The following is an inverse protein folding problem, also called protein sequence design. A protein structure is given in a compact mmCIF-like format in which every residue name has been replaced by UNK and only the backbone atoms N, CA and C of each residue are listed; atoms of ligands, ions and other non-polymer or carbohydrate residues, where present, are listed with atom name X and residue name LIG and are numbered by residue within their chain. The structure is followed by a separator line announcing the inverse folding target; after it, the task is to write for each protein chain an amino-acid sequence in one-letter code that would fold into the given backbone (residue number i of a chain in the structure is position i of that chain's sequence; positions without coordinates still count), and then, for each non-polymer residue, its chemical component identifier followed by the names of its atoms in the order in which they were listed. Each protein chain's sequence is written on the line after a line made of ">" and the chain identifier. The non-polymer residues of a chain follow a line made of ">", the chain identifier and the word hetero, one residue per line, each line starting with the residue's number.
data_IF_206828235313
#
_entry.id   IF_206828235313
#
_cell.length_a   1.000
_cell.length_b   1.000
_cell.length_c   1.000
_cell.angle_alpha   90.00
_cell.angle_beta   90.00
_cell.angle_gamma   90.00
#
_symmetry.space_group_name_H-M   'P 1'
#
loop_
_entity.id
_entity.type
_entity.pdbx_description
1 polymer ?
#
# COMPACT_ATOMS: atom_id res chain seq x y z
N UNK A 1 -14.40 2.29 5.91
CA UNK A 1 -13.45 3.04 6.51
C UNK A 1 -13.27 4.25 5.92
N UNK A 2 -12.94 5.26 6.83
CA UNK A 2 -12.71 6.69 6.19
C UNK A 2 -10.93 6.68 5.72
N UNK A 3 -10.60 6.06 4.47
CA UNK A 3 -9.01 6.15 3.81
C UNK A 3 -8.41 7.50 4.04
N UNK A 4 -9.29 8.70 4.01
CA UNK A 4 -8.52 10.38 3.58
C UNK A 4 -8.29 10.64 5.07
N UNK A 5 -9.61 10.31 5.98
CA UNK A 5 -9.60 11.02 6.95
C UNK A 5 -8.40 10.15 8.00
N UNK A 6 -7.98 8.99 7.80
CA UNK A 6 -6.91 8.31 8.47
C UNK A 6 -5.30 9.09 7.77
N UNK A 7 -5.34 9.11 6.32
CA UNK A 7 -4.13 9.28 6.18
C UNK A 7 -4.11 10.87 6.61
N UNK A 8 -4.96 11.64 6.78
CA UNK A 8 -4.68 12.96 7.09
C UNK A 8 -3.65 12.96 8.16
N UNK A 9 -4.53 12.23 9.35
CA UNK A 9 -4.04 11.94 10.97
C UNK A 9 -2.81 11.10 10.66
N UNK A 10 -2.00 10.66 9.99
CA UNK A 10 -1.06 10.39 9.68
C UNK A 10 0.32 11.28 9.31
N UNK A 11 0.01 12.07 8.68
CA UNK A 11 0.58 13.19 8.27
C UNK A 11 1.60 13.13 7.34
N UNK A 12 1.71 12.06 6.53
CA UNK A 12 3.46 11.91 6.04
C UNK A 12 3.72 12.55 4.65
N UNK A 13 5.09 12.74 4.81
CA UNK A 13 5.41 13.30 3.66
C UNK A 13 5.43 13.00 2.52
N UNK A 14 4.85 14.00 1.56
CA UNK A 14 5.07 13.43 0.25
C UNK A 14 5.86 12.99 -0.64
N UNK A 15 6.31 12.16 -1.00
CA UNK A 15 7.57 11.55 -1.70
C UNK A 15 8.04 10.75 -0.82
N UNK A 16 7.72 10.18 0.66
CA UNK A 16 8.33 9.10 1.37
C UNK A 16 6.86 8.05 1.87
N UNK A 17 6.19 7.97 0.59
CA UNK A 17 5.57 7.06 0.81
C UNK A 17 4.53 6.96 -0.96
N UNK A 18 4.24 5.63 -0.94
CA UNK A 18 2.85 5.72 -1.58
C UNK A 18 1.89 4.48 -0.86
N UNK A 19 0.35 4.84 -0.76
CA UNK A 19 -0.76 4.07 -0.54
C UNK A 19 -0.61 3.01 -1.43
N UNK A 20 -1.07 1.89 -1.24
CA UNK A 20 -1.08 0.40 -1.97
C UNK A 20 -1.98 -0.38 -1.68
N UNK A 21 -2.71 -0.48 -0.29
CA UNK A 21 -4.02 -1.05 0.44
C UNK A 21 -4.46 0.29 0.20
N UNK A 22 -5.88 0.14 0.05
CA UNK A 22 -7.39 1.41 -0.18
C UNK A 22 -6.49 1.90 -1.66
N UNK A 23 -6.12 1.60 -2.33
CA UNK A 23 -6.04 1.98 -3.79
C UNK A 23 -7.38 1.94 -4.98
N UNK A 24 -7.91 0.63 -4.65
CA UNK A 24 -9.43 0.69 -5.10
C UNK A 24 -10.45 1.63 -4.35
N UNK A 25 -10.31 1.93 -3.26
CA UNK A 25 -11.28 2.84 -2.86
C UNK A 25 -11.08 4.39 -2.77
N UNK A 26 -9.86 4.43 -3.16
CA UNK A 26 -9.07 5.87 -3.79
C UNK A 26 -10.45 6.52 -5.50
N UNK A 27 -10.01 5.43 -5.90
CA UNK A 27 -10.06 5.32 -7.14
C UNK A 27 -12.22 5.02 -7.27
N UNK A 28 -12.63 5.01 -6.11
CA UNK A 28 -14.28 4.76 -5.85
C UNK A 28 -14.68 3.50 -6.42
N UNK A 29 -13.96 2.43 -6.51
CA UNK A 29 -14.21 0.89 -7.00
C UNK A 29 -14.82 0.07 -5.95
N UNK A 30 -14.26 0.60 -4.80
CA UNK A 30 -14.86 -0.29 -3.80
C UNK A 30 -14.31 -0.21 -2.44
N UNK A 31 -14.93 0.10 -1.05
CA UNK A 31 -14.45 0.11 -0.04
C UNK A 31 -13.16 -0.64 0.51
N UNK A 32 -12.31 0.26 1.25
CA UNK A 32 -11.49 -0.25 1.87
C UNK A 32 -11.98 -0.86 3.43
N UNK A 33 -11.25 -1.63 3.50
CA UNK A 33 -11.23 -2.48 5.46
C UNK A 33 -9.46 -2.17 5.33
N UNK A 34 -8.92 -1.77 5.27
CA UNK A 34 -7.27 -2.22 5.59
C UNK A 34 -6.97 -1.17 4.61
N UNK A 35 -5.52 -0.45 5.32
CA UNK A 35 -4.89 0.64 4.26
C UNK A 35 -3.23 -0.31 4.63
N UNK A 36 -3.01 -0.75 4.03
CA UNK A 36 -1.41 -0.55 3.22
C UNK A 36 -0.60 0.14 2.57
N UNK A 37 0.66 0.81 3.11
CA UNK A 37 1.20 2.29 2.96
C UNK A 37 2.40 1.80 2.83
N UNK A 38 3.25 1.80 1.70
CA UNK A 38 4.80 1.30 0.92
C UNK A 38 5.17 3.07 1.54
N UNK A 39 6.44 2.67 2.52
CA UNK A 39 7.57 3.98 2.51
C UNK A 39 8.66 3.64 2.35
N UNK A 40 9.49 4.51 2.21
CA UNK A 40 10.76 5.03 1.95
C UNK A 40 11.86 4.34 3.50
N UNK A 41 13.04 3.37 3.45
CA UNK A 41 13.88 3.79 4.15
C UNK A 41 14.06 4.66 5.45
N UNK A 42 13.99 5.78 5.12
CA UNK A 42 13.89 6.81 5.91
C UNK A 42 13.00 7.18 6.85
N UNK A 43 11.46 6.87 5.89
CA UNK A 43 10.65 7.35 6.84
C UNK A 43 10.24 6.10 7.79
N UNK A 44 10.68 5.15 7.19
CA UNK A 44 9.95 3.53 8.18
C UNK A 44 11.26 3.74 9.47
N UNK A 45 12.17 4.16 9.93
CA UNK A 45 12.94 4.30 10.32
C UNK A 45 12.68 5.28 11.22
N UNK A 46 12.56 6.61 10.74
CA UNK A 46 11.67 7.74 11.49
C UNK A 46 10.70 6.83 12.42
N UNK A 47 9.69 6.39 11.54
CA UNK A 47 8.00 5.66 12.63
C UNK A 47 8.59 4.55 13.55
N UNK A 48 9.53 4.13 13.22
CA UNK A 48 10.46 2.99 14.25
C UNK A 48 10.73 4.19 15.66
N UNK A 49 11.62 5.37 15.28
CA UNK A 49 11.81 6.13 16.45
C UNK A 49 10.36 6.79 16.96
N UNK A 50 9.51 7.38 15.92
CA UNK A 50 8.41 7.68 16.74
C UNK A 50 7.16 6.84 17.78
N UNK A 51 7.66 5.20 17.45
CA UNK A 51 6.61 4.40 18.71
C UNK A 51 6.40 3.70 17.96
N UNK A 52 6.21 3.71 16.59
CA UNK A 52 5.48 2.41 15.71
C UNK A 52 6.32 0.98 15.80
N UNK A 53 5.54 0.22 16.20
CA UNK A 53 5.90 -1.09 16.51
C UNK A 53 5.78 -2.13 15.05
N UNK A 54 7.08 -2.88 15.47
CA UNK A 54 7.09 -3.73 14.16
C UNK A 54 6.34 -5.06 14.30
N UNK A 55 5.99 -5.79 13.35
CA UNK A 55 4.93 -7.37 13.77
C UNK A 55 5.84 -7.90 13.74
N UNK A 56 5.73 -8.70 15.16
CA UNK A 56 6.56 -9.70 15.76
C UNK A 56 5.92 -11.34 15.31
N UNK A 57 5.27 -11.39 14.65
CA UNK A 57 4.78 -12.29 14.26
C UNK A 57 5.25 -13.35 13.66
N UNK A 58 5.11 -14.61 13.80
CA UNK A 58 5.93 -16.08 13.65
C UNK A 58 6.38 -15.34 11.89
N UNK A 59 5.12 -15.31 11.27
CA UNK A 59 5.31 -15.07 9.81
C UNK A 59 6.04 -13.69 9.71
N UNK A 60 5.80 -13.13 9.82
CA UNK A 60 6.12 -11.54 9.53
C UNK A 60 8.24 -11.77 10.08
N UNK A 61 8.48 -12.42 11.10
CA UNK A 61 9.22 -12.86 11.18
C UNK A 61 10.24 -13.71 10.34
N UNK A 62 9.55 -14.56 9.89
CA UNK A 62 10.41 -15.66 8.69
C UNK A 62 10.31 -15.41 7.24
N UNK A 63 9.63 -14.09 7.12
CA UNK A 63 9.79 -13.71 5.75
C UNK A 63 10.26 -12.20 5.71
N UNK A 64 10.93 -12.14 6.30
CA UNK A 64 11.75 -10.12 6.71
C UNK A 64 10.47 -9.30 6.39
N UNK A 65 9.12 -9.38 6.57
CA UNK A 65 8.26 -8.74 6.00
C UNK A 65 8.45 -7.14 6.83
N UNK A 66 8.67 -7.30 7.86
CA UNK A 66 9.38 -6.44 8.84
C UNK A 66 8.16 -5.21 9.14
N UNK A 67 6.96 -5.52 8.99
CA UNK A 67 6.05 -4.39 8.67
C UNK A 67 5.98 -3.26 9.89
N UNK A 68 5.30 -2.12 10.33
CA UNK A 68 5.24 -1.54 11.68
C UNK A 68 3.28 -1.56 11.51
N UNK A 69 2.77 -2.13 12.74
CA UNK A 69 1.71 -2.16 12.79
C UNK A 69 1.10 -1.40 13.61
N UNK A 70 -0.32 -0.58 12.63
CA UNK A 70 -1.19 0.00 13.55
C UNK A 70 -2.51 -0.72 13.37
N UNK A 71 -3.36 0.04 14.42
CA UNK A 71 -4.85 -0.74 14.02
C UNK A 71 -5.35 -1.04 12.45
N UNK A 72 -5.73 0.14 12.13
CA UNK A 72 -6.14 -0.03 10.46
C UNK A 72 -5.22 0.27 9.54
N UNK A 73 -4.11 0.12 10.05
CA UNK A 73 -2.45 0.57 8.97
C UNK A 73 -1.61 -0.04 9.19
N UNK A 74 -1.36 -0.72 7.84
CA UNK A 74 0.25 -1.44 7.76
C UNK A 74 1.42 -0.89 6.96
N UNK A 75 1.96 -0.46 7.64
CA UNK A 75 3.33 0.14 7.15
C UNK A 75 4.72 -0.69 6.01
N UNK A 76 4.83 -0.57 5.04
CA UNK A 76 5.33 -2.03 4.13
C UNK A 76 7.05 -0.92 4.23
N UNK A 77 8.19 -1.71 4.63
CA UNK A 77 9.33 -1.64 4.32
C UNK A 77 9.79 -1.97 2.61
N UNK A 78 8.87 -3.02 2.18
CA UNK A 78 9.25 -3.40 0.85
C UNK A 78 7.68 -3.77 0.31
N UNK A 79 7.80 -3.99 -1.50
CA UNK A 79 6.48 -4.23 -2.05
C UNK A 79 6.80 -4.86 -2.59
N UNK A 80 7.14 -6.34 -2.33
CA UNK A 80 7.72 -7.71 -2.93
C UNK A 80 6.92 -8.88 -2.88
N UNK A 81 6.34 -9.75 -3.73
CA UNK A 81 5.63 -11.22 -3.63
C UNK A 81 6.40 -12.19 -4.81
N UNK A 82 6.68 -13.48 -5.22
CA UNK A 82 7.19 -14.13 -5.92
C UNK A 82 7.99 -13.82 -7.22
N UNK A 83 7.40 -12.89 -8.00
CA UNK A 83 7.92 -12.64 -9.21
C UNK A 83 7.91 -10.88 -9.56
N UNK A 84 6.86 -10.37 -8.51
CA UNK A 84 7.00 -9.08 -8.69
C UNK A 84 8.07 -8.15 -7.53
N UNK A 85 8.24 -7.43 -7.94
CA UNK A 85 9.17 -6.81 -6.97
C UNK A 85 9.36 -5.09 -7.69
N UNK A 86 8.51 -4.77 -6.68
CA UNK A 86 8.16 -3.19 -6.54
C UNK A 86 9.45 -2.27 -6.30
N UNK A 87 9.56 -1.61 -7.06
CA UNK A 87 10.96 -0.34 -6.77
C UNK A 87 10.15 0.51 -5.55
N UNK A 88 10.37 0.78 -4.64
CA UNK A 88 10.08 2.18 -4.22
C UNK A 88 9.93 3.13 -4.45
N UNK A 89 10.90 4.01 -4.84
CA UNK A 89 11.27 5.47 -5.52
C UNK A 89 10.12 5.08 -6.54
N UNK A 90 10.60 4.56 -7.77
CA UNK A 90 9.58 4.46 -8.87
C UNK A 90 8.01 4.16 -8.58
N UNK A 91 7.30 3.58 -7.85
CA UNK A 91 6.15 3.54 -7.28
C UNK A 91 5.94 4.43 -6.45
N UNK A 92 6.19 5.77 -5.99
CA UNK A 92 5.90 6.93 -5.13
C UNK A 92 6.15 7.77 -6.32
N UNK A 93 7.30 7.78 -7.18
CA UNK A 93 7.34 8.77 -8.35
C UNK A 93 5.63 8.64 -9.24
N UNK A 94 5.52 7.55 -9.50
CA UNK A 94 4.42 7.34 -10.62
C UNK A 94 3.15 7.24 -9.99
N UNK A 95 3.20 7.63 -9.00
CA UNK A 95 1.80 7.49 -8.03
C UNK A 95 0.74 8.46 -8.56
N UNK A 96 -0.86 7.68 -8.47
CA UNK A 96 -1.81 8.50 -8.86
C UNK A 96 -2.44 9.87 -7.56
N UNK A 97 -2.05 10.72 -7.75
CA UNK A 97 -2.37 12.04 -6.76
C UNK A 97 -3.63 12.19 -6.88
N UNK A 98 -4.75 11.30 -5.14
CA UNK A 98 -6.12 11.27 -5.80
C UNK A 98 -6.37 12.14 -4.18
N UNK A 99 -6.80 13.61 -4.18
CA UNK A 99 -7.36 14.28 -3.14
C UNK A 99 -6.02 14.86 -2.13
N UNK A 100 -4.50 15.12 -2.85
CA UNK A 100 -3.19 15.01 -2.25
C UNK A 100 -3.13 14.03 -1.75
N UNK A 101 -3.16 12.66 -1.39
CA UNK A 101 -2.07 11.67 -1.03
C UNK A 101 -2.03 11.00 -2.11
N UNK A 102 -0.63 10.08 -2.61
CA UNK A 102 -0.52 8.98 -3.66
C UNK A 102 -0.41 7.81 -3.07
N UNK A 103 -1.71 7.38 -4.53
CA UNK A 103 -1.57 5.83 -4.46
C UNK A 103 -0.80 5.18 -5.67
N UNK A 104 -0.67 4.01 -5.39
CA UNK A 104 -0.22 3.42 -6.45
C UNK A 104 -1.12 3.39 -7.78
N UNK A 105 -0.70 2.97 -8.96
CA UNK A 105 -1.12 3.13 -9.77
C UNK A 105 -2.20 2.08 -10.14
N UNK A 106 -2.75 1.75 -10.84
CA UNK A 106 -3.89 0.34 -10.67
C UNK A 106 -3.38 -0.47 -11.28
N UNK A 107 -2.68 0.15 -12.84
CA UNK A 107 -1.82 -1.12 -13.52
C UNK A 107 -0.56 -1.81 -12.84
N UNK A 108 0.14 -1.18 -11.55
CA UNK A 108 1.13 -1.93 -11.30
C UNK A 108 0.25 -2.38 -10.01
N UNK A 109 -0.78 -2.53 -9.13
CA UNK A 109 -1.30 -3.28 -8.43
C UNK A 109 -2.12 -4.17 -9.09
N UNK A 110 -2.01 -4.19 -10.19
CA UNK A 110 -3.02 -5.12 -10.91
C UNK A 110 -1.99 -6.47 -10.83
N UNK A 111 -0.49 -5.85 -11.48
CA UNK A 111 0.49 -6.32 -11.89
C UNK A 111 1.16 -7.22 -10.29
N UNK A 112 0.96 -6.73 -9.24
CA UNK A 112 1.41 -7.08 -7.70
C UNK A 112 -0.01 -8.34 -7.43
N UNK A 113 -0.85 -7.77 -7.74
CA UNK A 113 -2.52 -8.70 -7.31
C UNK A 113 -2.78 -10.28 -8.19
N UNK A 114 -2.03 -10.21 -9.08
CA UNK A 114 -2.01 -11.34 -10.37
C UNK A 114 -0.46 -12.36 -10.04
N UNK A 115 0.25 -11.85 -8.91
CA UNK A 115 1.24 -12.79 -8.61
C UNK A 115 0.80 -13.35 -7.25
N UNK A 116 -0.22 -12.66 -5.95
CA UNK A 116 -0.91 -12.72 -5.26
C UNK A 116 -1.93 -13.91 -5.64
N UNK A 117 -2.56 -13.68 -6.55
CA UNK A 117 -3.25 -14.94 -7.04
C UNK A 117 -4.61 -15.64 -6.27
N UNK A 118 -5.00 -14.63 -5.20
CA UNK A 118 -6.11 -15.07 -4.56
C UNK A 118 -7.28 -14.89 -4.95
N UNK A 119 -8.31 -15.75 -4.78
CA UNK A 119 -9.63 -15.52 -5.21
C UNK A 119 -10.13 -14.12 -5.52
N UNK A 120 -9.81 -13.59 -4.36
CA UNK A 120 -10.45 -11.90 -4.28
C UNK A 120 -9.82 -10.89 -5.33
N UNK A 121 -8.35 -11.14 -5.46
CA UNK A 121 -7.52 -10.57 -6.09
C UNK A 121 -7.79 -10.91 -7.79
N UNK A 122 -8.31 -11.67 -8.08
CA UNK A 122 -8.61 -12.23 -9.59
C UNK A 122 -9.91 -11.17 -9.92
N UNK A 123 -11.00 -11.14 -8.90
CA UNK A 123 -11.75 -10.06 -8.66
C UNK A 123 -11.49 -8.80 -9.06
N UNK A 124 -10.84 -8.35 -7.75
CA UNK A 124 -10.40 -7.37 -8.10
C UNK A 124 -9.79 -6.49 -9.37
N UNK A 125 -9.10 -7.89 -10.00
CA UNK A 125 -8.45 -7.44 -11.50
C UNK A 125 -8.90 -7.04 -12.11
N UNK A 126 -10.40 -7.62 -11.78
CA UNK A 126 -11.49 -7.64 -13.18
C UNK A 126 -12.59 -5.85 -12.97
N UNK A 127 -12.41 -5.66 -11.79
CA UNK A 127 -13.00 -4.29 -11.53
C UNK A 127 -12.32 -3.07 -12.11
N UNK A 128 -10.66 -3.01 -11.73
CA UNK A 128 -9.77 -2.48 -12.27
C UNK A 128 -9.69 -2.10 -13.74
N UNK A 129 -9.71 -3.32 -14.61
CA UNK A 129 -9.56 -3.26 -15.85
C UNK A 129 -11.15 -2.84 -16.55
N UNK A 130 -11.66 -2.77 -15.79
CA UNK A 130 -13.32 -2.29 -16.41
C UNK A 130 -13.18 -0.65 -16.25
N UNK A 131 -12.38 -0.03 -15.47
CA UNK A 131 -12.69 1.32 -14.85
C UNK A 131 -11.56 2.33 -16.45
N UNK A 132 -10.43 1.46 -16.21
CA UNK A 132 -9.45 1.83 -17.26
C UNK A 132 -9.78 1.85 -18.57
N UNK A 133 -11.20 0.87 -18.79
CA UNK A 133 -11.27 1.55 -20.16
C UNK A 133 -12.32 2.46 -20.64
N UNK A 134 -12.49 2.88 -19.92
CA UNK A 134 -13.76 3.93 -19.26
C UNK A 134 -13.45 5.28 -19.70
#
# INVERSE_FOLDING_TARGET
>A
MNIFKILKELNFPLGQYVVVGGAMAAHGIREAHDLDILVTPNLYERLLNEGWKQCTCEQCMKTSRLMLKGDDVDILPNFMYKNYIGDTKSLIDNADIIKGFPFIKLEEFMKFKKELGRQKDVKDIKLMKAILKG
#
